data_IF_644272882401
#
_entry.id   IF_644272882401
#
_cell.length_a   1.000
_cell.length_b   1.000
_cell.length_c   1.000
_cell.angle_alpha   90.00
_cell.angle_beta   90.00
_cell.angle_gamma   90.00
#
_symmetry.space_group_name_H-M   'P 1'
#
loop_
_entity.id
_entity.type
_entity.pdbx_description
1 polymer ?
#
# COMPACT_ATOMS: atom_id res chain seq x y z
N UNK A 1 -14.57 -33.00 19.26
CA UNK A 1 -13.22 -32.43 18.84
C UNK A 1 -13.45 -31.05 18.67
N UNK A 2 -13.25 -29.72 19.28
CA UNK A 2 -13.47 -28.13 19.44
C UNK A 2 -12.73 -27.82 17.62
N UNK A 3 -13.73 -27.33 16.96
CA UNK A 3 -13.67 -26.41 15.98
C UNK A 3 -12.23 -25.57 16.05
N UNK A 4 -11.29 -25.16 15.21
CA UNK A 4 -10.27 -24.28 15.30
C UNK A 4 -11.00 -23.02 15.53
N UNK A 5 -10.58 -22.12 17.03
CA UNK A 5 -11.51 -21.02 17.17
C UNK A 5 -10.96 -19.63 15.84
N UNK A 6 -10.18 -19.93 15.55
CA UNK A 6 -9.06 -18.94 14.59
C UNK A 6 -8.92 -19.47 12.92
N UNK A 7 -9.27 -18.32 12.23
CA UNK A 7 -8.78 -18.83 10.86
C UNK A 7 -7.78 -18.07 10.01
N UNK A 8 -6.72 -18.47 9.86
CA UNK A 8 -5.67 -17.89 8.81
C UNK A 8 -5.49 -17.67 8.22
N UNK A 9 -5.35 -16.21 7.45
CA UNK A 9 -5.83 -15.60 6.77
C UNK A 9 -4.37 -14.68 5.68
N UNK A 10 -3.49 -15.92 5.36
CA UNK A 10 -2.25 -15.70 5.44
C UNK A 10 -1.61 -14.60 3.59
N UNK A 11 -3.00 -14.98 3.25
CA UNK A 11 -2.70 -14.42 1.69
C UNK A 11 -3.04 -13.16 1.45
N UNK A 12 -3.40 -12.55 2.80
CA UNK A 12 -4.21 -10.72 2.67
C UNK A 12 -3.67 -10.51 3.90
N UNK A 13 -3.04 -9.39 3.44
CA UNK A 13 -2.64 -7.59 4.10
C UNK A 13 -2.93 -7.71 5.57
N UNK A 14 -2.48 -7.04 6.80
CA UNK A 14 -3.27 -7.03 7.79
C UNK A 14 -4.11 -5.53 7.36
N UNK A 15 -3.89 -4.42 6.40
CA UNK A 15 -4.50 -3.83 5.84
C UNK A 15 -5.94 -3.70 4.97
N UNK A 16 -5.41 -4.82 4.24
CA UNK A 16 -6.80 -5.46 3.41
C UNK A 16 -8.26 -6.58 4.20
N UNK A 17 -6.98 -7.06 5.50
CA UNK A 17 -7.86 -7.85 6.38
C UNK A 17 -8.87 -6.98 7.18
N UNK A 18 -8.17 -5.82 7.77
CA UNK A 18 -9.37 -4.53 8.57
C UNK A 18 -10.14 -4.15 7.49
N UNK A 19 -10.01 -3.93 5.95
CA UNK A 19 -11.21 -3.51 5.62
C UNK A 19 -12.30 -4.38 5.29
N UNK A 20 -11.99 -5.73 4.88
CA UNK A 20 -12.81 -7.00 5.04
C UNK A 20 -13.82 -7.14 6.05
N UNK A 21 -13.21 -7.39 7.12
CA UNK A 21 -13.67 -7.41 8.89
C UNK A 21 -14.91 -6.15 8.64
N UNK A 22 -14.18 -5.11 8.61
CA UNK A 22 -15.18 -3.78 8.79
C UNK A 22 -16.33 -4.38 8.11
N UNK A 23 -16.17 -4.48 6.45
CA UNK A 23 -17.40 -4.46 5.36
C UNK A 23 -17.63 -5.76 6.25
N UNK A 24 -17.53 -6.65 6.08
CA UNK A 24 -18.83 -7.84 7.00
C UNK A 24 -19.65 -7.35 8.03
N UNK A 25 -19.12 -6.28 8.93
CA UNK A 25 -19.82 -6.39 10.14
C UNK A 25 -20.82 -5.06 9.75
N UNK A 26 -20.29 -3.78 8.70
CA UNK A 26 -20.88 -2.54 8.82
C UNK A 26 -21.37 -2.70 7.33
N UNK A 27 -21.19 -3.05 6.45
CA UNK A 27 -21.65 -3.13 4.85
C UNK A 27 -20.45 -2.14 4.16
N UNK A 28 -19.42 -1.03 5.05
CA UNK A 28 -18.61 0.11 4.52
C UNK A 28 -17.58 -0.48 4.58
N UNK A 29 -16.61 0.59 3.26
CA UNK A 29 -15.82 0.07 3.09
C UNK A 29 -14.46 1.20 4.60
N UNK A 30 -13.77 1.13 4.98
CA UNK A 30 -12.60 1.73 5.57
C UNK A 30 -11.52 1.50 5.85
N UNK A 31 -10.66 2.36 5.57
CA UNK A 31 -9.19 1.35 5.68
C UNK A 31 -8.47 1.82 7.30
N UNK A 32 -7.56 1.26 7.42
CA UNK A 32 -6.94 1.79 8.87
C UNK A 32 -6.19 2.96 8.40
N UNK A 33 -6.15 3.58 9.76
CA UNK A 33 -5.65 5.22 9.57
C UNK A 33 -4.17 5.22 9.30
N UNK A 34 -3.70 5.74 8.84
CA UNK A 34 -1.98 5.93 8.21
C UNK A 34 -1.09 6.79 9.58
N UNK A 35 -0.15 5.98 10.03
CA UNK A 35 0.23 6.28 11.23
C UNK A 35 1.60 6.33 10.42
N UNK A 36 2.19 6.34 9.56
CA UNK A 36 3.53 6.87 8.49
C UNK A 36 3.94 8.08 8.36
N UNK A 37 4.76 8.79 7.69
CA UNK A 37 4.59 10.05 7.38
C UNK A 37 3.70 10.75 6.81
N UNK A 38 3.93 12.24 7.02
CA UNK A 38 2.80 13.15 6.49
C UNK A 38 2.64 13.46 5.49
N UNK A 39 3.41 12.82 4.84
CA UNK A 39 3.62 12.81 3.04
C UNK A 39 2.63 12.23 2.56
N UNK A 40 0.91 13.25 2.21
CA UNK A 40 0.23 13.03 1.44
C UNK A 40 0.48 12.15 0.16
N UNK A 41 1.64 12.14 -0.46
CA UNK A 41 1.93 11.33 -1.97
C UNK A 41 1.98 9.84 -1.15
N UNK A 42 2.80 9.60 0.17
CA UNK A 42 3.02 8.00 0.74
C UNK A 42 1.89 7.43 0.93
N UNK A 43 0.78 8.23 1.62
CA UNK A 43 -0.74 7.91 2.05
C UNK A 43 -1.30 7.05 1.13
N UNK A 44 -1.72 8.40 0.25
CA UNK A 44 -2.01 7.83 -1.48
C UNK A 44 -1.50 6.65 -1.93
N UNK A 45 -0.87 6.65 -1.97
CA UNK A 45 0.26 4.96 -2.74
C UNK A 45 -0.26 3.99 -1.78
N UNK A 46 -0.08 4.25 -0.33
CA UNK A 46 -0.22 3.01 0.71
C UNK A 46 -2.17 2.95 0.88
N UNK A 47 -2.65 3.76 0.28
CA UNK A 47 -4.18 3.57 0.25
C UNK A 47 -4.64 2.88 -0.57
N UNK A 48 -3.95 3.66 -2.03
CA UNK A 48 -4.24 2.93 -3.59
C UNK A 48 -3.93 1.56 -3.36
N UNK A 49 -2.66 0.74 -2.62
CA UNK A 49 -2.13 -0.14 -2.37
C UNK A 49 -2.87 -1.49 -1.92
N UNK A 50 -3.65 -1.19 -1.16
CA UNK A 50 -4.46 -1.57 -0.15
C UNK A 50 -5.93 -1.64 -0.73
N UNK A 51 -6.50 -0.69 -1.58
CA UNK A 51 -7.52 -0.93 -2.13
C UNK A 51 -7.34 -1.73 -3.77
N UNK A 52 -6.29 -1.93 -4.06
CA UNK A 52 -5.98 -3.04 -4.92
C UNK A 52 -6.05 -4.61 -3.98
N UNK A 53 -5.18 -4.85 -2.90
CA UNK A 53 -5.54 -6.09 -2.11
C UNK A 53 -6.57 -6.10 -1.55
N UNK A 54 -7.68 -5.55 -1.54
CA UNK A 54 -9.29 -5.41 -1.21
C UNK A 54 -9.93 -5.78 -2.18
N UNK A 55 -9.65 -5.35 -3.08
CA UNK A 55 -10.11 -5.71 -4.61
C UNK A 55 -10.23 -7.32 -4.75
N UNK A 56 -8.31 -7.58 -5.30
CA UNK A 56 -8.14 -9.10 -5.20
C UNK A 56 -9.23 -9.79 -4.27
N UNK A 57 -8.97 -9.92 -2.83
CA UNK A 57 -9.25 -10.10 -1.69
C UNK A 57 -11.18 -10.61 -2.02
N UNK A 58 -11.98 -9.43 -2.15
CA UNK A 58 -13.42 -9.20 -2.52
C UNK A 58 -13.46 -9.96 -3.67
N UNK A 59 -12.65 -10.16 -4.81
CA UNK A 59 -13.09 -11.28 -5.90
C UNK A 59 -12.78 -12.63 -5.09
N UNK A 60 -11.80 -12.77 -4.67
CA UNK A 60 -11.55 -14.37 -4.20
C UNK A 60 -12.62 -14.87 -3.46
N UNK A 61 -13.11 -14.40 -2.43
CA UNK A 61 -14.51 -14.28 -1.71
C UNK A 61 -15.91 -14.33 -2.42
N UNK A 62 -16.15 -13.71 -3.40
CA UNK A 62 -17.82 -13.48 -4.32
C UNK A 62 -18.04 -12.58 -3.42
N UNK A 63 -17.34 -11.84 -3.02
CA UNK A 63 -18.09 -10.43 -1.76
C UNK A 63 -18.11 -8.76 -3.43
N UNK A 64 -19.40 -9.25 -4.07
CA UNK A 64 -19.71 -8.50 -4.83
C UNK A 64 -19.68 -6.55 -4.34
N UNK A 65 -20.39 -6.45 -3.35
CA UNK A 65 -20.43 -5.35 -2.68
C UNK A 65 -19.46 -4.56 -2.84
N UNK A 66 -18.24 -5.84 -1.86
CA UNK A 66 -16.93 -5.06 -1.47
C UNK A 66 -16.36 -4.73 -2.80
N UNK A 67 -15.99 -5.58 -3.95
CA UNK A 67 -15.51 -5.19 -4.90
C UNK A 67 -15.89 -3.89 -5.56
N UNK A 68 -16.92 -2.95 -5.52
CA UNK A 68 -17.72 -1.85 -5.82
C UNK A 68 -17.00 -1.30 -5.17
N UNK A 69 -17.45 -1.06 -3.89
CA UNK A 69 -16.62 -0.25 -3.21
C UNK A 69 -14.94 0.22 -3.35
N UNK A 70 -14.46 -1.09 -3.81
CA UNK A 70 -12.92 -0.96 -3.87
C UNK A 70 -12.68 -0.11 -5.11
N UNK A 71 -13.28 -0.44 -6.13
CA UNK A 71 -13.29 -0.13 -7.35
C UNK A 71 -13.74 1.33 -7.22
N UNK A 72 -14.78 2.16 -6.70
CA UNK A 72 -14.64 3.35 -5.97
C UNK A 72 -13.33 4.06 -5.76
N UNK A 73 -12.97 3.36 -4.61
CA UNK A 73 -11.45 3.78 -3.63
C UNK A 73 -10.18 3.89 -4.83
N UNK A 74 -10.53 2.87 -5.53
CA UNK A 74 -8.93 2.83 -6.72
C UNK A 74 -9.42 4.04 -7.39
N UNK A 75 -10.79 4.39 -8.04
CA UNK A 75 -10.93 5.04 -9.32
C UNK A 75 -11.25 7.06 -8.70
N UNK A 76 -10.89 7.12 -7.13
CA UNK A 76 -10.60 8.50 -6.40
C UNK A 76 -9.53 8.61 -6.50
N UNK A 77 -8.80 7.39 -5.47
CA UNK A 77 -7.31 7.31 -5.53
C UNK A 77 -6.28 7.67 -6.37
N UNK A 78 -6.41 7.42 -7.42
CA UNK A 78 -5.32 7.27 -8.82
C UNK A 78 -5.79 8.65 -9.39
N UNK A 79 -6.58 9.73 -9.29
CA UNK A 79 -6.45 10.99 -9.38
C UNK A 79 -5.21 11.52 -9.51
N UNK A 80 -4.62 11.56 -8.14
CA UNK A 80 -3.51 12.45 -8.05
C UNK A 80 -1.77 11.91 -8.08
N UNK A 81 -2.09 10.52 -8.43
CA UNK A 81 -0.81 9.10 -8.39
C UNK A 81 -0.35 9.30 -9.35
N UNK A 82 0.52 9.07 -10.51
CA UNK A 82 1.61 9.00 -11.58
C UNK A 82 1.48 7.73 -11.87
N UNK A 83 0.60 7.78 -13.03
CA UNK A 83 0.09 6.56 -13.92
C UNK A 83 1.32 5.51 -13.64
N UNK A 84 2.64 5.32 -14.24
CA UNK A 84 3.92 4.49 -13.99
C UNK A 84 3.98 3.75 -12.52
N UNK A 85 3.71 4.80 -11.38
CA UNK A 85 3.24 4.71 -9.39
C UNK A 85 2.13 3.57 -9.68
N UNK A 86 0.75 3.88 -10.23
CA UNK A 86 -0.07 3.20 -10.59
C UNK A 86 0.02 2.11 -10.71
N UNK A 87 1.21 2.03 -11.83
CA UNK A 87 1.32 0.46 -13.01
C UNK A 87 2.57 -0.38 -11.74
N UNK A 88 3.04 0.30 -11.16
CA UNK A 88 3.53 -0.41 -10.35
C UNK A 88 3.45 -1.12 -9.14
N UNK A 89 2.06 -0.18 -8.66
CA UNK A 89 1.81 -1.11 -7.61
C UNK A 89 0.45 -2.23 -7.93
N UNK A 90 0.05 -2.26 -9.16
CA UNK A 90 -0.89 -2.85 -8.97
C UNK A 90 -0.11 -4.36 -9.63
N UNK A 91 1.07 -4.02 -10.01
CA UNK A 91 1.84 -5.68 -10.36
C UNK A 91 2.28 -6.12 -9.06
N UNK A 92 2.72 -5.62 -8.02
CA UNK A 92 2.85 -6.08 -6.89
C UNK A 92 1.37 -6.40 -5.79
N UNK A 93 0.72 -6.46 -6.03
CA UNK A 93 -1.22 -6.15 -5.30
C UNK A 93 -1.57 -6.92 -6.01
N UNK A 94 -2.32 -7.08 -7.31
CA UNK A 94 -2.81 -7.99 -7.87
C UNK A 94 -1.81 -8.72 -9.08
N UNK A 95 -1.24 -9.48 -8.38
CA UNK A 95 -0.50 -9.81 -9.70
C UNK A 95 -1.26 -11.34 -10.89
N UNK A 96 -2.51 -11.41 -10.46
CA UNK A 96 -3.02 -12.54 -11.06
C UNK A 96 -4.62 -11.73 -11.48
N UNK A 97 -4.59 -11.13 -12.53
CA UNK A 97 -5.78 -10.49 -13.22
C UNK A 97 -6.90 -11.45 -14.15
N UNK A 98 -7.91 -11.39 -13.30
CA UNK A 98 -8.77 -12.71 -13.97
C UNK A 98 -8.96 -11.89 -15.38
N UNK A 99 -8.86 -13.23 -16.47
CA UNK A 99 -9.27 -13.16 -17.41
C UNK A 99 -10.63 -12.55 -17.76
N UNK A 100 -11.69 -12.42 -17.22
CA UNK A 100 -12.96 -11.81 -17.31
C UNK A 100 -13.46 -10.38 -16.44
N UNK A 101 -12.23 -9.83 -16.21
CA UNK A 101 -12.36 -8.45 -15.09
C UNK A 101 -11.89 -7.38 -16.54
N UNK A 102 -13.30 -7.20 -17.03
CA UNK A 102 -13.42 -5.92 -18.18
C UNK A 102 -13.31 -4.62 -17.28
N UNK A 103 -13.67 -4.39 -16.12
CA UNK A 103 -13.17 -3.27 -15.28
C UNK A 103 -12.15 -2.92 -15.09
N UNK A 104 -10.86 -3.75 -14.80
CA UNK A 104 -9.65 -3.71 -14.38
C UNK A 104 -9.29 -3.50 -15.72
N UNK A 105 -9.42 -4.48 -17.24
CA UNK A 105 -8.46 -4.08 -18.28
C UNK A 105 -8.71 -3.18 -18.54
N UNK A 106 -9.99 -2.39 -18.42
CA UNK A 106 -10.32 -0.90 -19.18
C UNK A 106 -9.45 0.05 -18.43
N UNK A 107 -9.45 -0.18 -16.79
CA UNK A 107 -8.48 0.88 -15.84
C UNK A 107 -7.19 1.02 -16.49
N UNK A 108 -6.34 -0.34 -16.87
CA UNK A 108 -5.37 -0.69 -17.09
C UNK A 108 -4.86 -0.23 -18.32
N UNK A 109 -5.71 0.01 -19.17
CA UNK A 109 -6.13 0.78 -21.14
C UNK A 109 -6.23 2.77 -20.45
N UNK A 110 -6.57 2.86 -19.63
CA UNK A 110 -6.77 4.13 -19.26
C UNK A 110 -5.37 4.51 -18.57
N UNK A 111 -4.85 3.73 -17.68
CA UNK A 111 -4.19 4.11 -17.23
C UNK A 111 -2.98 4.02 -18.13
N UNK A 112 -2.31 2.86 -18.92
CA UNK A 112 -1.38 3.21 -19.57
C UNK A 112 -1.37 4.52 -20.82
N UNK A 113 -2.46 4.43 -21.25
CA UNK A 113 -3.50 5.73 -22.10
C UNK A 113 -2.49 7.09 -21.82
N UNK A 114 -3.02 7.72 -20.41
CA UNK A 114 -2.62 8.46 -19.26
C UNK A 114 -0.62 8.86 -19.13
N UNK A 115 -0.48 7.49 -19.01
CA UNK A 115 1.35 7.64 -18.95
C UNK A 115 1.57 8.06 -20.33
N UNK A 116 1.22 7.74 -21.55
CA UNK A 116 1.74 8.08 -22.64
C UNK A 116 1.22 9.83 -23.38
N UNK A 117 0.20 10.04 -22.48
CA UNK A 117 -0.03 11.44 -22.88
C UNK A 117 0.17 12.98 -21.51
N UNK A 118 0.67 11.99 -21.19
CA UNK A 118 1.55 13.10 -20.28
C UNK A 118 3.13 12.17 -20.66
N UNK A 119 3.64 13.15 -20.73
CA UNK A 119 5.25 12.78 -20.78
C UNK A 119 5.76 13.28 -19.31
N UNK A 120 5.68 11.68 -18.51
CA UNK A 120 6.58 12.53 -17.37
C UNK A 120 7.44 12.37 -17.84
N UNK A 121 8.18 13.68 -17.08
CA UNK A 121 9.64 14.09 -17.11
C UNK A 121 10.57 12.54 -16.83
N UNK A 122 11.76 12.56 -17.48
CA UNK A 122 12.53 11.70 -17.43
C UNK A 122 13.03 11.08 -16.22
N UNK A 123 12.66 9.84 -16.26
CA UNK A 123 12.90 9.09 -14.98
C UNK A 123 14.72 9.20 -14.83
N UNK A 124 14.96 9.84 -13.47
CA UNK A 124 16.77 9.77 -13.73
C UNK A 124 16.89 8.43 -13.98
N UNK A 125 17.97 8.09 -15.49
CA UNK A 125 18.31 7.01 -15.71
C UNK A 125 19.52 6.31 -13.97
N UNK A 126 19.20 5.37 -13.48
CA UNK A 126 20.10 4.25 -12.17
C UNK A 126 21.20 4.59 -13.13
N UNK A 127 22.32 5.14 -12.74
CA UNK A 127 24.17 5.19 -13.53
C UNK A 127 24.60 4.45 -12.14
N UNK A 128 24.43 3.04 -12.40
CA UNK A 128 25.18 2.08 -12.46
C UNK A 128 27.14 2.76 -12.64
N UNK A 129 27.10 3.40 -11.48
CA UNK A 129 29.23 3.59 -11.21
C UNK A 129 29.39 2.57 -10.42
N UNK A 130 30.18 1.61 -10.98
CA UNK A 130 30.86 1.00 -10.50
C UNK A 130 32.32 1.52 -9.95
N UNK A 131 32.56 0.82 -8.41
CA UNK A 131 33.47 0.71 -7.34
C UNK A 131 34.91 1.06 -8.39
N UNK A 132 35.55 1.71 -7.93
CA UNK A 132 36.97 1.48 -7.43
C UNK A 132 37.56 2.87 -7.34
N UNK A 133 38.01 3.68 -6.13
CA UNK A 133 39.51 4.17 -6.11
C UNK A 133 39.73 4.48 -4.35
N UNK A 134 40.37 3.19 -3.89
CA UNK A 134 40.45 3.70 -2.52
C UNK A 134 41.83 5.06 -2.59
N UNK A 135 42.29 6.03 -1.60
CA UNK A 135 42.52 6.05 0.02
C UNK A 135 42.41 7.40 0.06
N UNK A 136 41.91 8.32 1.87
CA UNK A 136 42.75 8.29 2.32
C UNK A 136 42.08 9.25 3.54
N UNK A 137 42.28 8.71 4.78
CA UNK A 137 42.37 9.49 5.95
C UNK A 137 41.01 9.52 6.74
N UNK A 138 40.95 9.27 8.06
CA UNK A 138 40.14 8.86 9.09
C UNK A 138 39.98 10.26 9.87
N UNK A 139 39.00 10.24 10.72
CA UNK A 139 38.78 11.08 11.66
C UNK A 139 37.45 10.34 12.47
N UNK A 140 38.37 9.51 14.14
CA UNK A 140 37.44 9.53 14.96
C UNK A 140 36.24 9.82 15.44
N UNK A 141 35.08 9.28 15.82
CA UNK A 141 34.36 9.38 16.56
C UNK A 141 33.63 8.05 17.54
N UNK A 142 34.11 7.75 18.13
CA UNK A 142 33.26 6.47 19.59
C UNK A 142 31.83 6.85 19.64
N UNK A 143 30.73 5.50 20.12
CA UNK A 143 29.50 5.45 21.38
C UNK A 143 28.60 5.55 20.75
N UNK A 144 27.36 4.66 21.08
CA UNK A 144 27.35 3.60 21.89
C UNK A 144 26.29 3.10 21.41
N UNK A 145 26.32 1.68 21.51
CA UNK A 145 25.29 0.65 21.11
C UNK A 145 24.34 0.83 22.56
N UNK A 146 23.11 1.11 22.47
CA UNK A 146 22.10 0.38 23.42
C UNK A 146 21.18 0.31 22.51
N UNK A 147 20.66 -1.31 22.35
CA UNK A 147 19.05 -2.05 22.41
C UNK A 147 18.12 -1.39 23.61
N UNK A 148 17.13 -0.84 22.91
CA UNK A 148 15.88 -0.38 23.60
C UNK A 148 14.62 -1.53 22.67
N UNK A 149 14.19 -2.33 24.42
CA UNK A 149 13.10 -2.86 23.99
C UNK A 149 11.90 -2.36 23.76
N UNK A 150 10.70 -2.69 23.12
CA UNK A 150 9.61 -2.59 22.72
C UNK A 150 8.73 -2.58 24.01
N UNK A 151 8.55 -1.73 25.11
CA UNK A 151 7.21 -1.26 25.68
C UNK A 151 6.84 -0.15 26.37
N UNK A 152 6.12 0.19 26.27
CA UNK A 152 5.41 1.63 26.86
C UNK A 152 5.30 2.94 26.43
N UNK A 153 3.87 2.81 25.90
CA UNK A 153 3.42 4.16 25.84
C UNK A 153 1.78 3.97 26.36
N UNK A 154 1.74 3.99 27.49
CA UNK A 154 0.23 4.25 27.98
C UNK A 154 -0.15 5.46 29.07
N UNK A 155 -0.62 6.17 28.63
CA UNK A 155 -1.85 7.53 29.12
C UNK A 155 -0.81 8.46 30.13
N UNK A 156 -0.91 9.75 29.63
CA UNK A 156 -1.14 10.59 30.46
C UNK A 156 -0.62 12.11 30.21
N UNK A 157 -1.52 12.75 29.74
CA UNK A 157 -2.57 13.54 31.01
C UNK A 157 -2.02 14.66 31.59
N UNK A 158 -1.92 15.93 30.75
CA UNK A 158 -1.94 17.77 31.24
C UNK A 158 -2.14 18.17 30.24
N UNK A 159 -3.02 18.95 30.42
CA UNK A 159 -3.92 20.02 31.02
C UNK A 159 -3.37 20.87 31.82
N UNK A 160 -3.07 21.66 31.29
CA UNK A 160 -2.53 23.04 31.71
C UNK A 160 -2.66 24.37 31.12
N UNK A 161 -4.19 24.98 30.85
CA UNK A 161 -4.61 26.53 31.43
C UNK A 161 -3.68 27.40 31.47
#
# INVERSE_FOLDING_TARGET
MAAPKHLPLHHISRSAGHVLVQYLYTDTYRTMIWIGPTDGQKEMIAKLRTAFEVYDTAHKYDLKGLVELAREQITILRKDIDAFIIINIFKEAYPTAKANDFWFRAFIKDTIKKAFEQPATPLPAKTATDETTATDLAVEEQLVNQDLPFDNILLQGALEV
#
